data_IF_778654196390
#
_entry.id   IF_778654196390
#
_cell.length_a   1.000
_cell.length_b   1.000
_cell.length_c   1.000
_cell.angle_alpha   90.00
_cell.angle_beta   90.00
_cell.angle_gamma   90.00
#
_symmetry.space_group_name_H-M   'P 1'
#
loop_
_entity.id
_entity.type
_entity.pdbx_description
1 polymer ?
#
# COMPACT_ATOMS: atom_id res chain seq x y z
N UNK A 1 -40.54 18.27 49.71
CA UNK A 1 -41.50 19.73 49.41
C UNK A 1 -39.61 20.02 48.46
N UNK A 2 -40.77 19.92 47.19
CA UNK A 2 -41.51 20.85 46.60
C UNK A 2 -40.60 22.55 46.44
N UNK A 3 -39.93 22.83 45.19
CA UNK A 3 -40.42 23.31 44.01
C UNK A 3 -39.96 23.36 42.79
N UNK A 4 -40.20 23.51 41.60
CA UNK A 4 -39.80 24.54 40.26
C UNK A 4 -38.15 24.22 39.90
N UNK A 5 -38.01 23.88 38.61
CA UNK A 5 -39.23 24.49 37.34
C UNK A 5 -38.53 25.69 37.06
N UNK A 6 -37.76 26.04 35.61
CA UNK A 6 -37.94 26.68 34.74
C UNK A 6 -36.75 26.58 33.86
N UNK A 7 -37.70 26.82 32.34
CA UNK A 7 -36.77 26.87 31.26
C UNK A 7 -35.90 27.81 30.52
N UNK A 8 -35.35 28.35 30.15
CA UNK A 8 -34.50 28.95 29.05
C UNK A 8 -33.81 28.15 27.67
N UNK A 9 -34.30 28.47 26.87
CA UNK A 9 -33.45 27.78 25.89
C UNK A 9 -32.65 29.48 25.23
N UNK A 10 -31.63 29.81 24.47
CA UNK A 10 -31.11 30.60 24.31
C UNK A 10 -30.22 30.10 23.10
N UNK A 11 -30.70 30.16 21.88
CA UNK A 11 -29.61 30.12 20.74
C UNK A 11 -28.85 31.31 20.83
N UNK A 12 -27.69 31.39 19.73
CA UNK A 12 -26.44 32.47 19.19
C UNK A 12 -25.09 31.85 19.94
N UNK A 13 -24.27 31.28 19.53
CA UNK A 13 -23.68 31.26 18.31
C UNK A 13 -22.35 31.44 18.12
N UNK A 14 -21.34 31.37 17.14
CA UNK A 14 -20.34 31.52 16.69
C UNK A 14 -18.77 31.22 17.51
N UNK A 15 -17.70 30.46 17.17
CA UNK A 15 -16.54 30.96 16.98
C UNK A 15 -15.85 30.33 18.14
N UNK A 16 -14.78 29.04 17.71
CA UNK A 16 -13.53 29.13 17.44
C UNK A 16 -12.56 29.17 19.09
N UNK A 17 -11.63 27.92 19.00
CA UNK A 17 -10.26 27.88 19.04
C UNK A 17 -10.01 27.96 20.60
N UNK A 18 -9.31 26.50 21.21
CA UNK A 18 -8.47 25.94 22.32
C UNK A 18 -9.12 25.94 23.78
N UNK A 19 -8.66 24.37 23.72
CA UNK A 19 -8.04 24.00 24.52
C UNK A 19 -7.66 22.14 24.97
N UNK A 20 -6.59 22.13 25.07
CA UNK A 20 -6.41 20.70 25.35
C UNK A 20 -6.46 20.42 26.77
N UNK A 21 -7.38 19.99 27.11
CA UNK A 21 -7.89 19.71 28.77
C UNK A 21 -7.49 18.55 29.33
N UNK A 22 -6.28 18.19 29.71
CA UNK A 22 -5.85 17.60 31.13
C UNK A 22 -6.33 15.94 30.87
N UNK A 23 -5.43 15.53 30.87
CA UNK A 23 -5.14 13.69 31.34
C UNK A 23 -4.71 13.76 32.87
N UNK A 24 -5.64 13.29 33.41
CA UNK A 24 -5.11 12.86 35.12
C UNK A 24 -4.20 12.41 35.24
N UNK A 25 -3.31 13.23 36.34
CA UNK A 25 -2.15 12.24 36.92
C UNK A 25 -2.13 10.71 37.21
N UNK A 26 -3.39 10.27 37.53
CA UNK A 26 -3.34 8.99 37.43
C UNK A 26 -3.68 7.57 36.02
N UNK A 27 -3.89 8.78 35.19
CA UNK A 27 -3.29 7.57 33.57
C UNK A 27 -2.38 8.29 32.98
N UNK A 28 -1.59 9.24 33.65
CA UNK A 28 -0.32 9.13 32.83
C UNK A 28 0.85 8.21 34.13
N UNK A 29 0.53 8.42 35.51
CA UNK A 29 0.72 6.31 35.77
C UNK A 29 0.84 5.81 35.51
N UNK A 30 -0.76 5.23 35.33
CA UNK A 30 -0.90 4.24 34.48
C UNK A 30 -0.09 3.73 33.39
N UNK A 31 0.03 4.81 32.33
CA UNK A 31 0.61 4.89 31.13
C UNK A 31 2.56 4.78 31.15
N UNK A 32 2.62 4.91 32.35
CA UNK A 32 4.28 5.20 32.87
C UNK A 32 4.41 3.32 33.44
N UNK A 33 3.58 2.92 34.08
CA UNK A 33 3.92 1.74 34.44
C UNK A 33 3.38 0.48 33.51
N UNK A 34 2.66 0.54 32.20
CA UNK A 34 2.40 0.07 31.50
C UNK A 34 3.48 -0.21 30.60
N UNK A 35 3.90 0.95 30.12
CA UNK A 35 5.10 1.10 29.19
C UNK A 35 6.48 0.55 29.96
N UNK A 36 6.43 -0.05 31.39
CA UNK A 36 7.66 -0.36 31.57
C UNK A 36 7.69 -1.66 32.06
N UNK A 37 6.32 -2.41 32.05
CA UNK A 37 5.87 -3.88 32.14
C UNK A 37 6.09 -4.65 30.68
N UNK A 38 5.71 -3.96 29.73
CA UNK A 38 5.78 -4.51 28.47
C UNK A 38 6.74 -3.86 27.64
N UNK A 39 8.29 -3.34 28.07
CA UNK A 39 9.55 -3.17 27.31
C UNK A 39 10.01 -3.77 26.27
N UNK A 40 10.07 -5.58 26.87
CA UNK A 40 10.25 -6.62 26.27
C UNK A 40 9.25 -6.94 24.95
N UNK A 41 8.08 -6.82 25.11
CA UNK A 41 6.95 -7.26 24.25
C UNK A 41 7.11 -6.23 22.66
N UNK A 42 7.76 -4.86 22.95
CA UNK A 42 8.04 -3.95 21.96
C UNK A 42 9.36 -4.63 21.00
N UNK A 43 9.62 -5.55 21.08
CA UNK A 43 11.00 -6.20 20.52
C UNK A 43 10.35 -7.32 19.58
N UNK A 44 9.02 -7.51 19.32
CA UNK A 44 8.42 -8.40 18.59
C UNK A 44 7.73 -8.29 16.93
N UNK A 45 8.25 -7.40 16.46
CA UNK A 45 8.24 -7.56 15.17
C UNK A 45 6.76 -7.25 14.11
N UNK A 46 5.72 -6.60 14.36
CA UNK A 46 4.93 -6.03 13.95
C UNK A 46 4.34 -5.01 13.62
N UNK A 47 5.55 -4.16 13.37
CA UNK A 47 4.87 -2.42 12.56
C UNK A 47 3.57 -2.61 11.87
N UNK A 48 2.39 -1.63 12.86
CA UNK A 48 1.01 -1.10 12.62
C UNK A 48 0.90 -0.64 11.45
N UNK A 49 0.03 -1.06 10.57
CA UNK A 49 -0.39 -0.16 9.58
C UNK A 49 -0.48 1.55 9.54
N UNK A 50 -0.98 1.77 11.10
CA UNK A 50 -0.94 3.41 11.24
C UNK A 50 0.47 4.11 11.25
N UNK A 51 1.27 3.14 11.57
CA UNK A 51 3.23 3.39 11.67
C UNK A 51 3.28 3.59 10.48
N UNK A 52 3.16 3.28 9.49
CA UNK A 52 3.15 3.07 7.80
C UNK A 52 2.93 4.39 7.10
N UNK A 53 1.47 4.66 7.51
CA UNK A 53 0.80 5.87 7.54
C UNK A 53 1.28 7.16 7.29
N UNK A 54 2.08 6.71 8.40
CA UNK A 54 2.52 8.44 9.37
C UNK A 54 4.20 8.49 8.62
N UNK A 55 4.83 7.84 8.19
CA UNK A 55 6.06 7.88 7.65
C UNK A 55 6.39 7.83 5.99
N UNK A 56 5.38 7.96 5.49
CA UNK A 56 5.61 8.86 3.66
C UNK A 56 4.85 8.85 3.31
N UNK A 57 4.83 10.14 3.23
CA UNK A 57 4.01 10.82 1.96
C UNK A 57 4.76 10.57 0.45
N UNK A 58 3.26 9.83 -0.30
CA UNK A 58 4.04 9.52 -1.90
C UNK A 58 4.65 10.57 -3.07
N UNK A 59 5.73 10.87 -3.13
CA UNK A 59 6.53 11.53 -3.64
C UNK A 59 5.78 11.40 -5.17
N UNK A 60 5.78 12.11 -5.77
CA UNK A 60 5.40 12.61 -7.54
C UNK A 60 5.80 13.57 -7.92
N UNK A 61 6.60 13.36 -9.26
CA UNK A 61 7.45 13.78 -9.69
C UNK A 61 6.35 14.56 -11.17
N UNK A 62 5.92 15.74 -11.28
CA UNK A 62 5.07 16.20 -12.45
C UNK A 62 5.45 17.44 -12.93
N UNK A 63 5.01 18.15 -13.73
CA UNK A 63 5.10 19.52 -14.21
C UNK A 63 4.45 20.31 -13.44
N UNK A 64 3.67 20.29 -12.21
CA UNK A 64 2.72 21.22 -11.30
C UNK A 64 2.48 20.51 -10.23
N UNK A 65 2.45 21.24 -8.90
CA UNK A 65 1.97 20.76 -8.03
C UNK A 65 0.63 20.01 -7.98
N UNK A 66 -0.53 20.58 -8.27
CA UNK A 66 -1.69 20.31 -8.81
C UNK A 66 -1.91 19.01 -9.29
N UNK A 67 -1.24 18.80 -10.25
CA UNK A 67 -0.85 17.36 -11.31
C UNK A 67 0.29 16.48 -10.09
N UNK A 68 1.16 16.75 -9.67
CA UNK A 68 1.30 15.69 -8.55
C UNK A 68 0.22 15.25 -7.65
N UNK A 69 -0.68 15.99 -6.90
CA UNK A 69 -1.58 16.21 -5.48
C UNK A 69 -2.95 15.14 -6.52
N UNK A 70 -2.88 15.34 -7.66
CA UNK A 70 -4.19 14.66 -8.09
C UNK A 70 -3.37 12.49 -8.65
N UNK A 71 -2.44 13.06 -9.50
CA UNK A 71 -1.39 11.36 -9.63
C UNK A 71 -0.76 10.83 -7.63
N UNK A 72 -0.89 11.82 -6.81
CA UNK A 72 -0.24 10.95 -5.56
C UNK A 72 -2.00 10.68 -5.33
N UNK A 73 -3.01 10.97 -5.24
CA UNK A 73 -4.40 10.56 -5.11
C UNK A 73 -4.87 9.57 -5.75
N UNK A 74 -4.82 9.26 -7.11
CA UNK A 74 -4.34 8.18 -8.01
C UNK A 74 -3.84 7.05 -7.82
N UNK A 75 -2.26 6.79 -7.31
CA UNK A 75 -1.69 5.93 -7.04
C UNK A 75 -2.04 5.60 -5.17
N UNK A 76 -2.54 6.53 -4.62
CA UNK A 76 -3.29 6.43 -2.94
C UNK A 76 -4.69 4.95 -3.87
N UNK A 77 -5.77 5.49 -4.62
CA UNK A 77 -6.89 4.49 -5.19
C UNK A 77 -6.41 2.76 -5.34
N UNK A 78 -5.38 3.41 -6.20
CA UNK A 78 -4.60 1.98 -6.76
C UNK A 78 -4.18 0.81 -5.73
N UNK A 79 -3.61 1.53 -4.70
CA UNK A 79 -2.71 0.77 -3.22
C UNK A 79 -4.27 0.03 -2.72
N UNK A 80 -4.89 1.28 -2.42
CA UNK A 80 -6.28 0.57 -1.52
C UNK A 80 -7.16 -0.39 -2.03
N UNK A 81 -7.27 -0.68 -3.39
CA UNK A 81 -7.76 -1.89 -3.58
C UNK A 81 -7.25 -2.98 -3.54
N UNK A 82 -8.15 -4.07 -3.53
CA UNK A 82 -8.11 -5.47 -2.31
C UNK A 82 -6.93 -6.15 -2.57
N UNK A 83 -7.06 -6.47 -4.62
CA UNK A 83 -6.09 -6.97 -5.24
C UNK A 83 -4.90 -6.77 -5.00
N UNK A 84 -4.25 -5.56 -4.58
CA UNK A 84 -3.11 -4.82 -4.99
C UNK A 84 -2.33 -4.78 -3.54
N UNK A 85 -3.23 -4.95 -2.29
CA UNK A 85 -2.57 -4.88 -1.11
C UNK A 85 -2.39 -6.23 -0.76
N UNK A 86 -2.35 -7.11 -1.39
CA UNK A 86 -1.96 -8.37 -1.59
C UNK A 86 -1.17 -8.70 -2.89
N UNK A 87 0.63 -9.17 -2.21
CA UNK A 87 1.96 -9.66 -2.85
C UNK A 87 1.21 -10.66 -3.62
N UNK A 88 1.79 -10.37 -5.25
CA UNK A 88 1.52 -11.17 -6.63
C UNK A 88 2.06 -12.39 -6.25
N UNK A 89 2.92 -13.05 -5.73
CA UNK A 89 4.19 -14.05 -5.50
C UNK A 89 3.59 -14.83 -4.45
N UNK A 90 3.26 -14.16 -3.51
CA UNK A 90 3.21 -15.47 -2.19
C UNK A 90 2.22 -14.90 -1.66
N UNK A 91 1.74 -15.76 -0.69
CA UNK A 91 0.37 -15.84 0.22
C UNK A 91 1.11 -15.26 1.52
N UNK A 92 1.70 -14.17 1.86
CA UNK A 92 2.17 -13.39 3.32
C UNK A 92 1.52 -12.66 3.73
N UNK A 93 0.37 -11.96 2.54
CA UNK A 93 0.20 -10.35 2.69
C UNK A 93 -1.76 -10.94 2.69
N UNK A 94 -2.52 -11.71 3.41
CA UNK A 94 -3.84 -11.28 3.75
C UNK A 94 -3.65 -10.37 4.73
N UNK A 95 -2.68 -9.85 5.80
CA UNK A 95 -2.94 -9.28 6.97
C UNK A 95 -1.97 -7.81 6.69
N UNK A 96 -1.15 -8.09 6.19
CA UNK A 96 0.22 -7.03 5.41
C UNK A 96 -0.25 -6.19 3.66
N UNK A 97 0.11 -5.32 4.00
CA UNK A 97 -0.25 -4.33 2.38
C UNK A 97 1.30 -5.02 1.68
N UNK A 98 1.12 -4.87 0.69
CA UNK A 98 2.26 -5.24 -0.41
C UNK A 98 2.50 -3.58 -1.04
N UNK A 99 3.50 -3.25 -0.45
CA UNK A 99 3.96 -1.62 -0.57
C UNK A 99 5.02 -1.40 -1.69
N UNK A 100 5.20 -2.78 -2.18
CA UNK A 100 6.34 -2.28 -3.26
C UNK A 100 5.75 -2.51 -4.56
N UNK A 101 6.52 -2.09 -5.51
CA UNK A 101 5.49 -2.23 -7.01
C UNK A 101 6.87 -2.72 -8.10
N UNK A 102 6.59 -3.76 -9.00
CA UNK A 102 7.39 -3.94 -9.82
C UNK A 102 6.57 -3.32 -11.15
N UNK A 103 7.38 -1.74 -11.79
CA UNK A 103 6.92 -0.90 -12.45
C UNK A 103 6.81 -1.59 -13.79
N UNK A 104 7.40 -2.04 -14.05
CA UNK A 104 7.81 -2.58 -15.54
C UNK A 104 6.70 -3.80 -16.00
N UNK A 105 6.57 -4.30 -14.85
CA UNK A 105 5.36 -5.40 -14.90
C UNK A 105 4.26 -5.39 -14.55
N UNK A 106 3.95 -4.06 -13.25
CA UNK A 106 2.84 -3.49 -13.26
C UNK A 106 2.22 -4.07 -12.27
N UNK A 107 2.57 -4.60 -11.42
CA UNK A 107 2.33 -5.77 -10.47
C UNK A 107 2.80 -5.52 -8.89
N UNK A 108 1.87 -5.39 -7.94
CA UNK A 108 2.30 -5.09 -6.48
C UNK A 108 2.72 -6.31 -5.87
N UNK A 109 4.16 -6.29 -4.57
CA UNK A 109 4.66 -7.23 -3.91
C UNK A 109 5.05 -6.98 -3.08
N UNK A 110 5.22 -8.04 -1.40
CA UNK A 110 5.99 -7.40 -0.27
C UNK A 110 7.24 -7.52 -0.41
N UNK A 111 7.53 -7.29 0.76
CA UNK A 111 9.03 -6.14 0.53
C UNK A 111 9.69 -7.54 0.62
N UNK A 112 9.31 -8.75 0.81
CA UNK A 112 10.28 -10.13 1.13
C UNK A 112 10.54 -10.47 -0.73
N UNK A 113 9.50 -10.43 -1.54
CA UNK A 113 9.27 -10.95 -3.25
C UNK A 113 9.90 -9.41 -3.83
N UNK A 114 10.13 -8.39 -3.03
CA UNK A 114 10.70 -7.24 -4.12
C UNK A 114 12.41 -7.36 -3.54
N UNK A 115 12.55 -8.08 -2.76
CA UNK A 115 14.07 -8.66 -2.63
C UNK A 115 14.64 -9.43 -3.52
N UNK A 116 13.69 -10.32 -3.81
CA UNK A 116 13.77 -12.00 -5.12
C UNK A 116 13.94 -11.03 -6.74
N UNK A 117 13.03 -10.03 -6.44
CA UNK A 117 12.84 -9.18 -7.83
C UNK A 117 13.98 -8.38 -8.39
N UNK A 118 14.78 -8.19 -7.18
CA UNK A 118 15.99 -7.16 -6.93
C UNK A 118 17.03 -8.76 -8.09
N UNK A 119 16.99 -9.70 -7.65
CA UNK A 119 18.03 -10.76 -7.74
C UNK A 119 17.80 -11.14 -9.53
N UNK A 120 16.18 -10.51 -9.48
CA UNK A 120 16.30 -10.95 -11.55
C UNK A 120 16.86 -10.01 -12.59
N UNK A 121 17.41 -8.54 -11.63
CA UNK A 121 17.78 -7.82 -12.52
C UNK A 121 17.20 -6.76 -13.47
N UNK A 122 17.31 -5.65 -13.46
CA UNK A 122 16.51 -4.41 -14.13
C UNK A 122 16.48 -4.15 -15.71
N UNK A 123 16.16 -5.43 -16.53
CA UNK A 123 15.93 -5.80 -17.61
C UNK A 123 14.75 -6.88 -17.57
N UNK A 124 14.54 -7.21 -16.27
CA UNK A 124 13.38 -8.19 -15.96
C UNK A 124 12.37 -7.27 -15.03
N UNK A 125 12.77 -6.58 -13.96
CA UNK A 125 12.26 -6.34 -12.60
C UNK A 125 12.70 -4.99 -12.32
N UNK A 126 11.90 -4.25 -12.17
CA UNK A 126 12.30 -2.68 -11.61
C UNK A 126 11.68 -2.38 -10.61
N UNK A 127 11.93 -2.54 -9.32
CA UNK A 127 11.29 -2.47 -8.09
C UNK A 127 11.05 -1.16 -7.56
N UNK A 128 10.22 -0.75 -7.04
CA UNK A 128 9.76 0.68 -6.42
C UNK A 128 9.27 0.84 -5.24
N UNK A 129 8.93 1.14 -3.84
CA UNK A 129 8.21 1.81 -2.96
C UNK A 129 7.91 2.31 -3.05
N UNK A 130 5.93 2.41 -2.58
CA UNK A 130 5.03 3.21 -2.88
C UNK A 130 5.60 4.22 -2.31
N UNK A 131 6.23 4.29 -1.34
CA UNK A 131 6.11 5.22 0.17
C UNK A 131 7.47 5.80 0.12
N UNK A 132 8.49 5.31 -0.26
CA UNK A 132 9.69 5.53 -0.10
C UNK A 132 10.61 6.40 -1.48
N UNK A 133 9.80 6.00 -2.67
CA UNK A 133 10.71 6.09 -3.76
C UNK A 133 9.96 7.43 -4.86
N UNK A 134 10.35 8.48 -5.65
CA UNK A 134 9.38 9.39 -6.23
C UNK A 134 9.19 8.51 -7.25
N UNK A 135 8.11 8.76 -7.44
CA UNK A 135 6.72 7.97 -9.19
C UNK A 135 6.81 9.08 -9.87
N UNK A 136 6.72 8.76 -11.22
CA UNK A 136 6.52 9.71 -12.56
C UNK A 136 5.29 9.29 -12.87
N UNK A 137 4.59 10.40 -13.39
CA UNK A 137 2.80 9.68 -13.81
C UNK A 137 2.76 8.61 -14.81
N UNK A 138 3.69 8.91 -15.97
CA UNK A 138 4.07 7.14 -16.18
C UNK A 138 3.85 6.04 -15.70
N UNK A 139 4.74 5.94 -14.67
CA UNK A 139 4.48 4.95 -13.67
C UNK A 139 3.07 4.59 -13.22
N UNK A 140 2.42 5.69 -12.53
CA UNK A 140 1.22 5.60 -11.79
C UNK A 140 0.44 4.98 -13.08
N UNK A 141 0.34 5.79 -13.89
CA UNK A 141 -0.74 5.01 -15.19
C UNK A 141 -0.51 4.12 -15.58
N UNK A 142 0.93 3.36 -15.50
CA UNK A 142 1.50 1.83 -15.82
C UNK A 142 0.85 1.13 -14.85
N UNK A 143 0.51 1.42 -13.50
CA UNK A 143 -0.02 0.47 -12.33
C UNK A 143 -1.52 1.05 -12.57
N UNK A 144 -1.92 1.71 -13.12
CA UNK A 144 -3.69 2.10 -12.92
C UNK A 144 -4.29 1.09 -14.13
N UNK A 145 -3.58 0.89 -15.19
CA UNK A 145 -3.98 -0.15 -16.07
C UNK A 145 -3.71 -1.52 -16.04
N UNK A 146 -2.73 -1.78 -15.36
CA UNK A 146 -2.45 -3.03 -14.67
C UNK A 146 -2.70 -3.38 -13.43
N UNK A 147 -2.01 -3.16 -12.41
CA UNK A 147 -2.29 -3.48 -11.13
C UNK A 147 -2.90 -5.11 -11.00
N UNK A 148 -2.84 -5.90 -9.91
CA UNK A 148 -2.47 -7.29 -9.57
C UNK A 148 -3.40 -7.84 -9.94
N UNK A 149 -5.02 -7.68 -10.24
CA UNK A 149 -6.08 -8.67 -10.94
C UNK A 149 -5.40 -8.51 -12.64
N UNK A 150 -5.40 -7.16 -12.95
CA UNK A 150 -5.04 -7.68 -14.90
C UNK A 150 -4.06 -7.89 -15.05
N UNK A 151 -2.81 -7.68 -13.90
CA UNK A 151 -1.73 -9.13 -14.21
C UNK A 151 -1.59 -10.36 -14.40
N UNK A 152 -2.51 -10.86 -13.17
CA UNK A 152 -3.00 -12.01 -12.81
C UNK A 152 -3.47 -12.79 -14.72
N UNK A 153 -4.75 -12.29 -15.20
CA UNK A 153 -5.25 -12.00 -16.57
C UNK A 153 -4.10 -12.59 -17.59
N UNK A 154 -3.35 -11.13 -17.36
CA UNK A 154 -2.48 -10.99 -18.98
C UNK A 154 -1.02 -12.35 -19.06
N UNK A 155 -0.93 -12.40 -17.43
CA UNK A 155 -0.12 -13.27 -17.27
C UNK A 155 -0.32 -14.77 -17.38
N UNK A 156 -1.54 -15.16 -17.61
CA UNK A 156 -2.17 -16.56 -17.52
C UNK A 156 -2.13 -17.36 -16.50
N UNK A 157 -1.56 -18.62 -16.28
CA UNK A 157 -1.20 -19.58 -15.57
C UNK A 157 0.04 -18.82 -14.52
N UNK A 158 1.03 -18.67 -15.12
CA UNK A 158 2.29 -17.82 -14.16
C UNK A 158 2.02 -17.12 -13.19
N UNK A 159 1.00 -16.17 -13.92
CA UNK A 159 0.60 -14.78 -12.67
C UNK A 159 -0.65 -15.30 -11.83
N UNK A 160 -1.32 -16.31 -11.94
CA UNK A 160 -1.84 -17.67 -10.50
C UNK A 160 -1.21 -17.97 -9.93
N UNK A 161 -0.35 -18.96 -9.75
CA UNK A 161 1.08 -19.31 -8.86
C UNK A 161 1.08 -17.84 -7.96
N UNK A 162 0.91 -18.20 -6.73
CA UNK A 162 1.63 -17.98 -5.88
C UNK A 162 1.98 -19.31 -4.40
N UNK A 163 3.33 -19.12 -4.31
CA UNK A 163 4.02 -20.00 -2.86
C UNK A 163 3.29 -19.12 -1.40
N UNK A 164 3.56 -20.21 -0.87
CA UNK A 164 3.43 -19.99 0.90
C UNK A 164 4.23 -18.92 1.74
N UNK A 165 3.82 -18.17 2.96
CA UNK A 165 4.28 -17.36 3.01
C UNK A 165 5.93 -17.78 3.91
N UNK A 166 5.83 -19.01 4.31
CA UNK A 166 6.17 -19.90 5.45
C UNK A 166 7.39 -20.39 4.26
N UNK A 167 7.34 -20.58 3.02
CA UNK A 167 8.54 -21.35 2.20
C UNK A 167 9.95 -20.18 2.49
N UNK A 168 10.86 -21.43 2.53
CA UNK A 168 12.29 -21.10 2.96
C UNK A 168 12.67 -19.61 1.40
N UNK A 169 13.68 -18.97 1.70
CA UNK A 169 14.07 -17.90 0.99
C UNK A 169 14.55 -18.57 -0.44
N UNK A 170 15.00 -19.76 -0.24
CA UNK A 170 15.90 -21.05 -1.56
C UNK A 170 14.47 -21.02 -2.60
N UNK A 171 13.71 -21.75 -2.25
CA UNK A 171 12.42 -22.03 -2.52
C UNK A 171 11.70 -20.64 -3.26
N UNK A 172 11.23 -19.49 -2.36
CA UNK A 172 10.95 -17.94 -2.97
C UNK A 172 11.68 -17.63 -4.14
N UNK A 173 12.81 -17.67 -4.04
CA UNK A 173 13.67 -17.51 -5.60
C UNK A 173 13.81 -18.14 -6.56
N UNK A 174 13.50 -19.22 -6.55
CA UNK A 174 13.48 -20.63 -7.30
C UNK A 174 11.88 -20.51 -8.00
N UNK A 175 10.91 -19.98 -7.18
CA UNK A 175 10.14 -19.73 -7.62
C UNK A 175 9.72 -18.59 -7.68
N UNK A 176 10.35 -16.97 -7.84
CA UNK A 176 9.93 -15.76 -8.56
C UNK A 176 11.00 -16.15 -9.84
N UNK A 177 12.14 -16.57 -9.98
CA UNK A 177 12.70 -16.85 -10.94
C UNK A 177 12.24 -17.50 -12.10
N UNK A 178 11.74 -18.18 -11.68
CA UNK A 178 10.97 -19.62 -12.88
C UNK A 178 9.52 -19.13 -13.18
N UNK A 179 8.87 -18.35 -12.43
CA UNK A 179 7.51 -17.43 -12.55
C UNK A 179 8.09 -16.00 -13.84
N UNK A 180 8.84 -15.34 -13.77
CA UNK A 180 9.41 -14.13 -14.34
C UNK A 180 10.10 -14.50 -15.49
N UNK A 181 10.47 -16.02 -15.70
CA UNK A 181 11.29 -16.47 -16.63
C UNK A 181 10.33 -16.61 -18.14
N UNK A 182 8.99 -17.00 -17.68
CA UNK A 182 7.84 -17.60 -18.71
C UNK A 182 6.99 -15.91 -18.50
N UNK A 183 7.41 -15.03 -17.69
CA UNK A 183 6.48 -13.91 -18.06
C UNK A 183 7.37 -12.74 -19.24
N UNK A 184 6.33 -12.56 -20.12
CA UNK A 184 7.27 -11.47 -20.85
C UNK A 184 6.51 -9.91 -20.11
N UNK A 185 6.94 -8.67 -20.06
CA UNK A 185 6.66 -7.63 -19.69
C UNK A 185 5.71 -7.19 -20.36
N UNK A 186 4.58 -6.52 -19.53
CA UNK A 186 3.82 -5.72 -21.19
C UNK A 186 4.11 -4.46 -21.84
N UNK A 187 3.67 -5.47 -22.90
CA UNK A 187 4.01 -3.96 -24.10
C UNK A 187 4.10 -2.53 -23.74
N UNK A 188 4.95 -1.69 -24.48
CA UNK A 188 5.59 0.28 -24.20
C UNK A 188 3.79 0.30 -24.06
N UNK A 189 3.77 1.93 -24.15
CA UNK A 189 3.07 2.63 -22.83
C UNK A 189 1.74 2.19 -23.38
N UNK A 190 0.73 1.60 -22.22
CA UNK A 190 -0.41 1.34 -22.05
C UNK A 190 -1.28 2.30 -22.68
N UNK A 191 -2.18 1.93 -23.16
CA UNK A 191 -3.19 2.91 -24.19
C UNK A 191 -3.89 3.75 -22.84
N UNK A 192 -3.56 4.78 -23.10
CA UNK A 192 -4.52 5.64 -21.68
C UNK A 192 -5.85 5.22 -21.46
N UNK A 193 -5.95 5.39 -20.13
CA UNK A 193 -7.15 5.07 -19.63
C UNK A 193 -8.28 5.65 -20.22
N UNK A 194 -8.22 6.51 -21.48
CA UNK A 194 -9.37 6.23 -21.90
C UNK A 194 -9.55 5.34 -23.03
N UNK A 195 -10.22 4.19 -22.86
CA UNK A 195 -11.42 3.25 -22.89
C UNK A 195 -10.87 1.86 -24.26
N UNK A 196 -9.70 1.48 -23.98
CA UNK A 196 -10.03 0.00 -24.77
C UNK A 196 -9.10 -0.70 -23.65
N UNK A 197 -9.96 -1.12 -22.65
CA UNK A 197 -9.48 -2.64 -21.99
C UNK A 197 -9.29 -3.44 -22.86
N UNK A 198 -7.68 -4.09 -22.71
CA UNK A 198 -7.01 -5.09 -23.53
C UNK A 198 -8.14 -6.21 -23.23
N UNK A 199 -8.87 -6.24 -24.38
CA UNK A 199 -9.97 -7.22 -23.99
C UNK A 199 -8.97 -8.48 -24.93
N UNK A 200 -8.26 -9.52 -24.06
CA UNK A 200 -7.85 -11.00 -24.60
C UNK A 200 -9.29 -10.89 -25.87
N UNK A 201 -8.42 -10.64 -27.11
CA UNK A 201 -8.62 -11.95 -28.30
C UNK A 201 -8.63 -13.18 -28.24
N UNK A 202 -9.69 -13.73 -27.70
CA UNK A 202 -9.51 -15.10 -27.47
C UNK A 202 -9.58 -15.76 -29.05
N UNK A 203 -9.19 -17.20 -28.83
CA UNK A 203 -8.75 -17.50 -30.56
C UNK A 203 -10.07 -17.62 -31.10
#
# INVERSE_FOLDING_TARGET
>A
AGIGGFLLGCSLGGGGVLLYEKVSKGVQDALSEFKAKHQHEIEGGFRSFEQYAQLTEITVKAPSEELALAYKARLTDVLSQPHNRRCFDCSHCEDEMAVWASINLGVFVCERCAGMHRALGTHKSRIKSAYADVWTVEMIERMEALGNERARELYGEAGRVRVSKDVDAEVLEVHVRDKYSKIKPAPGPLPSASGKLYRCRAP
#
